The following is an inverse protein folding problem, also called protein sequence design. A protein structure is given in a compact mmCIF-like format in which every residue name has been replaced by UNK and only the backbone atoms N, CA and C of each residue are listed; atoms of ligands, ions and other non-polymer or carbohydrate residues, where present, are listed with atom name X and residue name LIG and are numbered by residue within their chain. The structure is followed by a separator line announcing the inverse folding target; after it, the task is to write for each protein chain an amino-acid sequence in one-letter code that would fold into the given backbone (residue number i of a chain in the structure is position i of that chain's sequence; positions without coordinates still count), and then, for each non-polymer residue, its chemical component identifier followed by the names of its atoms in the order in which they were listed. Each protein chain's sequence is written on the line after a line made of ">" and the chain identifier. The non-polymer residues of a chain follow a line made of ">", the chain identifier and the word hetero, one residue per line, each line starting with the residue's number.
data_IF_588845855850
#
_entry.id   IF_588845855850
#
_cell.length_a   1.000
_cell.length_b   1.000
_cell.length_c   1.000
_cell.angle_alpha   90.00
_cell.angle_beta   90.00
_cell.angle_gamma   90.00
#
_symmetry.space_group_name_H-M   'P 1'
#
loop_
_entity.id
_entity.type
_entity.pdbx_description
1 polymer ?
#
# COMPACT_ATOMS: atom_id res chain seq x y z
N UNK A 1 9.49 4.41 8.51
CA UNK A 1 9.89 3.33 8.34
C UNK A 1 11.01 3.24 7.01
N UNK A 2 12.10 2.58 6.74
CA UNK A 2 12.43 2.44 5.28
C UNK A 2 11.76 1.22 4.24
N UNK A 3 10.91 1.57 3.43
CA UNK A 3 10.11 1.03 2.88
C UNK A 3 11.25 0.45 1.71
N UNK A 4 11.08 -1.06 1.00
CA UNK A 4 11.89 -1.09 -0.29
C UNK A 4 11.13 -0.87 -1.35
N UNK A 5 11.55 -0.72 -2.21
CA UNK A 5 11.60 0.05 -3.94
C UNK A 5 9.98 -1.13 -4.09
N UNK A 6 10.01 -2.44 -3.90
CA UNK A 6 8.73 -3.43 -4.26
C UNK A 6 7.56 -2.62 -3.09
N UNK A 7 8.17 -2.48 -2.28
CA UNK A 7 6.45 -2.01 -0.98
C UNK A 7 6.09 -0.36 -1.72
N UNK A 8 7.15 0.34 -2.14
CA UNK A 8 6.76 1.50 -2.98
C UNK A 8 5.72 1.38 -3.61
N UNK A 9 6.72 0.34 -4.82
CA UNK A 9 5.62 0.34 -6.11
C UNK A 9 4.43 -0.57 -5.71
N UNK A 10 4.30 -1.21 -4.49
CA UNK A 10 3.06 -1.85 -4.25
C UNK A 10 1.75 -0.66 -3.39
N UNK A 11 2.26 0.51 -2.80
CA UNK A 11 1.82 1.16 -2.68
C UNK A 11 1.24 2.17 -3.67
N UNK A 12 1.83 2.85 -4.85
CA UNK A 12 1.85 3.58 -5.78
C UNK A 12 1.00 2.54 -6.68
N UNK A 13 0.91 1.51 -6.35
CA UNK A 13 -0.07 0.76 -7.34
C UNK A 13 -1.75 0.70 -6.43
N UNK A 14 -1.83 0.91 -5.16
CA UNK A 14 -2.94 0.57 -4.39
C UNK A 14 -3.40 2.20 -4.02
N UNK A 15 -2.75 3.10 -5.06
CA UNK A 15 -3.14 4.52 -5.15
C UNK A 15 -3.82 4.88 -5.67
N UNK A 16 -3.24 3.72 -6.65
CA UNK A 16 -4.17 3.77 -8.32
C UNK A 16 -4.99 2.78 -8.75
N UNK A 17 -5.79 2.46 -6.99
CA UNK A 17 -6.98 1.52 -7.32
C UNK A 17 -6.58 0.02 -7.56
N UNK A 18 -4.93 -0.26 -8.14
CA UNK A 18 -4.73 -1.72 -8.75
C UNK A 18 -3.95 -2.79 -7.59
N UNK A 19 -4.38 -2.01 -6.29
CA UNK A 19 -4.17 -3.13 -5.34
C UNK A 19 -4.21 -4.37 -5.43
N UNK A 20 -5.40 -5.06 -6.06
CA UNK A 20 -5.74 -6.44 -5.89
C UNK A 20 -4.89 -7.18 -7.03
N UNK A 21 -4.37 -6.32 -7.97
CA UNK A 21 -3.25 -7.42 -9.23
C UNK A 21 -1.59 -7.13 -8.01
N UNK A 22 -1.67 -6.69 -6.54
CA UNK A 22 -0.41 -6.59 -6.26
C UNK A 22 -0.05 -7.98 -5.74
N UNK A 23 1.39 -8.06 -5.30
CA UNK A 23 1.80 -9.58 -4.98
C UNK A 23 1.37 -9.53 -3.15
N UNK A 24 0.49 -10.87 -2.78
CA UNK A 24 -0.05 -10.83 -1.43
C UNK A 24 0.62 -10.77 -0.57
N UNK A 25 1.90 -11.20 -0.18
CA UNK A 25 2.87 -10.79 0.33
C UNK A 25 3.43 -9.67 0.84
N UNK A 26 3.29 -8.68 -0.41
CA UNK A 26 3.58 -7.61 0.19
C UNK A 26 2.37 -6.60 0.28
N UNK A 27 1.44 -7.25 -0.08
CA UNK A 27 0.17 -6.25 1.07
C UNK A 27 0.05 -6.68 2.03
N UNK A 28 0.17 -7.87 2.72
CA UNK A 28 0.11 -7.93 3.83
C UNK A 28 1.28 -7.48 4.85
N UNK A 29 2.77 -7.23 3.93
CA UNK A 29 3.54 -6.88 4.68
C UNK A 29 3.32 -5.17 4.79
N UNK A 30 2.74 -4.63 3.91
CA UNK A 30 1.87 -3.36 4.16
C UNK A 30 0.77 -3.21 5.11
N UNK A 31 -0.19 -3.67 5.07
CA UNK A 31 -0.76 -3.70 5.95
C UNK A 31 -0.39 -4.23 7.45
N UNK A 32 0.36 -5.09 7.58
CA UNK A 32 0.60 -4.96 8.92
C UNK A 32 1.67 -4.14 9.27
N UNK A 33 1.94 -2.93 8.64
CA UNK A 33 2.33 -2.01 9.04
C UNK A 33 1.78 -0.56 9.18
N UNK A 34 0.50 -0.93 8.84
CA UNK A 34 -0.64 -0.07 9.28
C UNK A 34 -1.28 1.06 7.21
N UNK A 35 -0.44 0.74 7.17
CA UNK A 35 -0.32 1.68 5.40
C UNK A 35 -1.22 1.64 4.67
N UNK A 36 -2.00 0.56 4.76
CA UNK A 36 -3.19 -0.39 3.67
C UNK A 36 -3.87 -0.90 4.40
N UNK A 37 -5.19 -1.20 4.03
CA UNK A 37 -6.34 -2.00 4.48
C UNK A 37 -6.96 -2.06 3.52
N UNK A 38 -7.39 -3.44 3.76
CA UNK A 38 -8.54 -4.06 3.01
C UNK A 38 -10.02 -3.95 3.05
N UNK A 39 -10.67 -2.79 2.31
CA UNK A 39 -12.00 -2.27 2.56
C UNK A 39 -12.83 -3.53 1.47
N UNK A 40 -13.96 -4.33 1.94
CA UNK A 40 -14.70 -4.86 1.20
C UNK A 40 -15.91 -3.87 0.87
N UNK A 41 -16.78 -3.79 -0.70
CA UNK A 41 -16.19 -4.10 -1.44
C UNK A 41 -15.30 -3.46 -2.02
N UNK A 42 -14.35 -2.60 -1.73
CA UNK A 42 -14.21 -1.17 -2.71
C UNK A 42 -12.35 -1.95 -2.74
N UNK A 43 -12.10 -3.15 -2.08
CA UNK A 43 -10.41 -3.33 -2.35
C UNK A 43 -9.52 -2.40 -1.06
N UNK A 44 -8.20 -3.01 -1.83
CA UNK A 44 -7.42 -2.39 -0.81
C UNK A 44 -7.24 -0.91 -0.93
N UNK A 45 -6.88 0.02 -0.20
CA UNK A 45 -6.87 1.42 0.11
C UNK A 45 -5.43 2.14 0.95
N UNK A 46 -5.11 3.54 0.55
CA UNK A 46 -3.96 3.65 1.62
C UNK A 46 -5.16 4.21 2.77
N UNK A 47 -4.13 3.67 4.13
CA UNK A 47 -4.49 4.62 4.84
C UNK A 47 -3.68 6.17 4.91
N UNK A 48 -4.17 7.05 6.21
CA UNK A 48 -3.29 8.27 6.24
C UNK A 48 -2.05 8.09 6.43
N UNK A 49 -1.11 7.26 6.98
CA UNK A 49 0.09 7.15 6.96
C UNK A 49 0.89 6.25 5.62
N UNK A 50 -0.27 5.58 5.17
CA UNK A 50 -0.21 5.32 3.62
C UNK A 50 0.24 6.07 2.54
N UNK A 51 -0.53 6.91 2.53
CA UNK A 51 -0.27 8.48 2.00
C UNK A 51 0.53 9.27 2.27
N UNK A 52 1.12 9.65 3.48
CA UNK A 52 2.24 10.25 4.27
C UNK A 52 3.42 9.81 3.43
N UNK A 53 3.82 8.09 3.86
CA UNK A 53 4.61 7.63 3.20
C UNK A 53 5.26 7.68 1.97
N UNK A 54 3.90 7.64 1.46
CA UNK A 54 3.81 7.61 -0.28
C UNK A 54 4.62 9.01 -0.83
N UNK A 55 4.01 9.80 0.03
CA UNK A 55 4.54 11.64 -0.98
C UNK A 55 5.59 12.02 0.19
N UNK A 56 6.91 11.08 1.23
CA UNK A 56 7.99 11.11 0.89
C UNK A 56 9.09 10.62 -0.02
N UNK A 57 8.46 9.75 -0.96
CA UNK A 57 9.43 8.88 -1.96
C UNK A 57 8.96 9.76 -3.44
N UNK A 58 7.72 10.98 -3.44
CA UNK A 58 7.21 11.22 -4.43
C UNK A 58 8.27 12.88 -4.37
#
# INVERSE_FOLDING_TARGET
>A
MKLTERQISTLKNVDNGSGRLCNKRTLSSLEKKGLIKLHIPIGWTLTKDGVHELMKVE
#
